data_IF_585420241226
#
_entry.id   IF_585420241226
#
_cell.length_a   1.000
_cell.length_b   1.000
_cell.length_c   1.000
_cell.angle_alpha   90.00
_cell.angle_beta   90.00
_cell.angle_gamma   90.00
#
_symmetry.space_group_name_H-M   'P 1'
#
loop_
_entity.id
_entity.type
_entity.pdbx_description
1 polymer ?
#
# COMPACT_ATOMS: atom_id res chain seq x y z
N UNK A 1 -16.55 -0.49 27.65
CA UNK A 1 -15.21 -0.59 26.71
C UNK A 1 -15.75 0.71 26.51
N UNK A 2 -14.67 1.87 26.49
CA UNK A 2 -14.48 3.36 25.55
C UNK A 2 -13.92 3.17 24.37
N UNK A 3 -14.62 3.61 23.08
CA UNK A 3 -13.68 3.54 22.80
C UNK A 3 -12.91 4.43 22.20
N UNK A 4 -11.76 4.65 22.05
CA UNK A 4 -10.86 5.55 21.92
C UNK A 4 -11.19 6.07 19.88
N UNK A 5 -11.58 6.94 19.91
CA UNK A 5 -11.71 7.54 18.80
C UNK A 5 -10.16 8.16 18.31
N UNK A 6 -9.81 7.14 17.32
CA UNK A 6 -8.56 7.61 16.30
C UNK A 6 -8.62 9.07 16.41
N UNK A 7 -9.66 9.94 15.96
CA UNK A 7 -10.10 11.23 15.60
C UNK A 7 -10.04 12.29 16.80
N UNK A 8 -10.12 11.88 17.89
CA UNK A 8 -10.00 12.67 18.96
C UNK A 8 -8.54 12.61 19.43
N UNK A 9 -7.52 11.99 18.61
CA UNK A 9 -5.90 12.08 18.83
C UNK A 9 -5.55 13.21 18.10
N UNK A 10 -4.46 13.94 18.43
CA UNK A 10 -3.41 14.90 17.39
C UNK A 10 -3.47 14.11 15.83
N UNK A 11 -2.95 15.01 14.99
CA UNK A 11 -2.62 14.70 13.40
C UNK A 11 -1.63 13.83 13.62
N UNK A 12 -0.31 13.96 14.18
CA UNK A 12 0.69 12.77 13.95
C UNK A 12 0.37 11.50 14.33
N UNK A 13 -0.34 11.52 15.58
CA UNK A 13 -1.20 9.85 16.42
C UNK A 13 -1.77 9.24 14.85
N UNK A 14 -2.58 10.06 14.27
CA UNK A 14 -3.44 9.72 13.31
C UNK A 14 -2.72 9.01 12.28
N UNK A 15 -1.90 9.85 11.86
CA UNK A 15 -0.60 9.73 10.72
C UNK A 15 0.17 8.58 10.72
N UNK A 16 0.64 8.38 12.12
CA UNK A 16 1.45 7.00 12.79
C UNK A 16 0.60 6.12 12.28
N UNK A 17 -0.76 6.01 12.97
CA UNK A 17 -1.87 4.81 13.19
C UNK A 17 -2.00 4.30 11.25
N UNK A 18 -2.24 5.22 10.57
CA UNK A 18 -2.38 5.25 9.21
C UNK A 18 -1.22 4.24 8.50
N UNK A 19 0.05 5.05 8.56
CA UNK A 19 1.54 4.14 7.84
C UNK A 19 1.79 2.97 8.77
N UNK A 20 1.56 2.77 9.70
CA UNK A 20 1.33 1.51 10.34
C UNK A 20 0.22 0.37 9.62
N UNK A 21 -0.72 1.16 9.65
CA UNK A 21 -2.47 -0.22 8.64
C UNK A 21 -1.38 -0.09 7.41
N UNK A 22 -0.85 0.83 6.22
CA UNK A 22 -0.55 0.41 5.51
C UNK A 22 0.53 -0.63 4.99
N UNK A 23 1.31 -1.15 6.10
CA UNK A 23 2.54 -1.81 6.44
C UNK A 23 1.96 -3.05 7.07
N UNK A 24 0.79 -3.67 7.02
CA UNK A 24 0.29 -4.28 8.41
C UNK A 24 -1.00 -5.31 7.22
N UNK A 25 -1.83 -4.14 6.44
CA UNK A 25 -3.08 -4.97 5.53
C UNK A 25 -4.02 -3.81 4.61
N UNK A 26 -3.47 -4.60 3.70
CA UNK A 26 -4.13 -3.48 2.52
C UNK A 26 -5.70 -3.29 2.62
N UNK A 27 -6.27 -4.36 2.95
CA UNK A 27 -8.19 -4.06 3.26
C UNK A 27 -7.98 -2.89 4.64
N UNK A 28 -7.17 -2.79 5.19
CA UNK A 28 -7.78 -2.00 6.63
C UNK A 28 -7.12 -1.11 5.84
N UNK A 29 -6.36 -0.38 5.30
CA UNK A 29 -5.78 0.62 4.33
C UNK A 29 -7.02 1.47 3.85
N UNK A 30 -7.68 0.37 3.14
CA UNK A 30 -8.08 1.05 1.54
C UNK A 30 -9.51 1.48 2.30
N UNK A 31 -10.13 0.28 3.63
CA UNK A 31 -11.21 0.98 4.39
C UNK A 31 -11.09 2.40 5.50
N UNK A 32 -9.97 2.45 5.98
CA UNK A 32 -9.69 3.97 6.32
C UNK A 32 -9.39 4.44 5.11
N UNK A 33 -9.05 4.31 4.37
CA UNK A 33 -8.81 5.52 2.82
C UNK A 33 -10.45 5.66 2.34
N UNK A 34 -11.47 5.36 2.85
CA UNK A 34 -13.12 5.60 2.24
C UNK A 34 -13.98 5.93 3.92
N UNK A 35 -13.11 5.85 5.20
CA UNK A 35 -14.35 6.30 5.96
C UNK A 35 -14.63 7.67 6.48
N UNK A 36 -13.19 8.55 6.16
CA UNK A 36 -13.26 9.81 6.41
C UNK A 36 -12.40 10.75 5.49
N UNK A 37 -12.69 11.92 5.49
CA UNK A 37 -11.98 12.80 4.26
C UNK A 37 -10.51 13.29 5.38
N UNK A 38 -10.10 13.23 6.50
CA UNK A 38 -8.76 13.55 6.85
C UNK A 38 -8.63 11.93 6.97
N UNK A 39 -8.80 10.78 7.11
CA UNK A 39 -8.37 9.43 7.15
C UNK A 39 -7.53 9.42 5.23
N UNK A 40 -8.62 9.70 4.41
CA UNK A 40 -8.21 9.82 2.92
C UNK A 40 -6.87 10.86 2.83
N UNK A 41 -6.95 11.71 3.68
CA UNK A 41 -5.65 12.60 3.02
C UNK A 41 -4.34 12.18 4.15
N UNK A 42 -4.29 11.32 4.89
CA UNK A 42 -3.51 10.74 5.79
C UNK A 42 -3.26 9.31 4.79
N UNK A 43 -3.78 8.91 4.02
CA UNK A 43 -3.45 7.49 3.08
C UNK A 43 -2.68 7.84 2.12
N UNK A 44 -3.26 9.34 1.29
CA UNK A 44 -2.64 9.55 0.93
C UNK A 44 -1.16 10.47 0.40
N UNK A 45 -0.60 10.63 1.82
CA UNK A 45 0.94 11.20 1.96
C UNK A 45 1.75 10.29 1.50
N UNK A 46 2.71 11.22 1.26
CA UNK A 46 4.02 10.16 0.34
C UNK A 46 4.33 8.98 1.67
N UNK A 47 4.76 9.47 2.71
CA UNK A 47 5.02 8.86 4.23
C UNK A 47 4.63 7.36 3.99
N UNK A 48 3.32 7.34 4.01
CA UNK A 48 2.31 6.04 3.95
C UNK A 48 3.10 5.14 2.59
N UNK A 49 3.38 6.13 1.06
CA UNK A 49 3.87 4.70 0.37
C UNK A 49 5.22 4.42 0.71
N UNK A 50 6.16 4.92 1.88
CA UNK A 50 7.72 3.84 2.18
C UNK A 50 6.96 3.00 3.21
N UNK A 51 5.91 2.80 4.24
CA UNK A 51 5.04 1.31 4.60
C UNK A 51 4.12 0.28 4.13
N UNK A 52 4.10 1.00 3.03
CA UNK A 52 3.03 0.11 1.90
C UNK A 52 3.97 -0.94 1.79
N UNK A 53 2.54 -1.97 2.10
CA UNK A 53 3.38 -3.40 1.95
C UNK A 53 2.37 -3.78 0.47
N UNK A 54 3.49 -3.63 -0.55
CA UNK A 54 2.93 -4.25 -1.57
C UNK A 54 2.69 -5.48 -1.51
N UNK A 55 2.86 -6.70 -0.92
CA UNK A 55 3.03 -7.86 -1.01
C UNK A 55 1.38 -8.27 -0.69
N UNK A 56 1.67 -7.37 0.29
CA UNK A 56 -0.07 -7.81 0.99
C UNK A 56 -1.02 -7.73 0.19
N UNK A 57 -0.64 -7.34 -1.00
CA UNK A 57 -1.72 -6.91 -2.28
C UNK A 57 -1.84 -8.67 -2.61
N UNK A 58 -2.95 -8.95 -3.25
CA UNK A 58 -3.62 -9.99 -3.85
C UNK A 58 -2.70 -10.22 -5.16
N UNK A 59 -2.04 -11.36 -5.43
CA UNK A 59 -1.50 -11.93 -6.89
C UNK A 59 -2.58 -11.68 -7.78
N UNK A 60 -3.07 -10.71 -8.63
CA UNK A 60 -4.39 -10.27 -9.41
C UNK A 60 -5.02 -9.59 -9.49
N UNK A 61 -4.72 -9.16 -8.52
CA UNK A 61 -5.52 -7.43 -7.78
C UNK A 61 -4.34 -5.90 -8.16
N UNK A 62 -5.11 -5.87 -9.33
CA UNK A 62 -4.22 -4.21 -9.52
C UNK A 62 -4.11 -3.26 -8.99
N UNK A 63 -2.89 -3.41 -8.36
CA UNK A 63 -2.60 -1.79 -7.41
C UNK A 63 -2.71 -1.14 -8.26
N UNK A 64 -3.44 0.22 -8.16
CA UNK A 64 -3.28 1.62 -9.08
C UNK A 64 -1.82 1.97 -9.12
N UNK A 65 -1.62 1.93 -10.58
CA UNK A 65 -0.88 2.41 -11.33
C UNK A 65 0.23 3.44 -10.32
N UNK A 66 -1.27 5.09 -9.93
CA UNK A 66 -0.44 5.91 -9.62
C UNK A 66 0.26 5.55 -8.19
N UNK A 67 -0.47 4.54 -7.46
CA UNK A 67 -0.01 4.37 -6.25
C UNK A 67 1.41 3.50 -6.32
N UNK A 68 1.37 2.28 -7.47
CA UNK A 68 3.01 1.93 -7.28
C UNK A 68 3.75 2.71 -7.80
N UNK A 69 3.65 3.73 -9.06
CA UNK A 69 4.67 4.96 -9.03
C UNK A 69 4.69 5.18 -8.01
N UNK A 70 4.30 5.83 -7.28
CA UNK A 70 4.27 6.84 -6.35
C UNK A 70 5.41 5.99 -5.03
N UNK A 71 4.97 4.81 -4.85
CA UNK A 71 5.80 3.68 -3.80
C UNK A 71 7.00 3.14 -4.55
N UNK A 72 7.27 3.09 -6.23
CA UNK A 72 8.29 2.93 -6.55
C UNK A 72 9.36 4.02 -6.38
N UNK A 73 8.66 5.05 -6.39
CA UNK A 73 9.79 6.55 -6.76
C UNK A 73 10.14 7.00 -4.96
N UNK A 74 9.53 6.44 -4.01
CA UNK A 74 9.42 6.57 -2.47
C UNK A 74 10.74 5.22 -2.31
N UNK A 75 10.99 4.44 -2.97
CA UNK A 75 11.85 3.49 -3.03
C UNK A 75 11.42 1.84 -1.97
N UNK A 76 10.17 2.52 -1.74
CA UNK A 76 9.59 0.66 -1.33
C UNK A 76 10.33 -0.47 -1.51
N UNK A 77 10.93 -0.97 -0.75
CA UNK A 77 11.51 -2.50 -0.75
C UNK A 77 10.09 -3.72 -1.30
N UNK A 78 9.09 -3.23 -0.88
CA UNK A 78 8.00 -4.76 -1.56
C UNK A 78 7.90 -4.27 -2.48
N UNK A 79 7.54 -3.05 -3.12
CA UNK A 79 7.60 -2.01 -4.82
C UNK A 79 8.54 -3.12 -5.55
N UNK A 80 9.87 -2.90 -5.35
CA UNK A 80 10.65 -3.06 -5.61
C UNK A 80 10.69 -4.97 -6.04
N UNK A 81 10.45 -5.33 -4.71
CA UNK A 81 10.64 -6.91 -5.15
C UNK A 81 8.85 -7.31 -6.13
N UNK A 82 7.95 -6.73 -5.83
CA UNK A 82 7.01 -6.84 -6.51
C UNK A 82 6.75 -6.74 -8.11
N UNK A 83 8.10 -5.14 -8.30
CA UNK A 83 7.76 -5.29 -10.09
C UNK A 83 8.62 -6.04 -10.86
N UNK A 84 9.90 -6.47 -10.29
CA UNK A 84 10.91 -7.43 -10.21
C UNK A 84 10.34 -8.81 -10.77
N UNK A 85 9.43 -9.39 -9.40
CA UNK A 85 8.78 -10.88 -9.76
C UNK A 85 8.20 -10.53 -11.17
N UNK A 86 7.31 -9.52 -10.75
CA UNK A 86 6.31 -9.33 -12.44
C UNK A 86 7.04 -9.46 -13.50
N UNK A 87 8.08 -8.84 -13.42
CA UNK A 87 9.11 -9.05 -15.33
C UNK A 87 9.49 -10.29 -14.69
N UNK A 88 10.26 -10.80 -13.62
CA UNK A 88 10.41 -12.68 -14.01
C UNK A 88 9.21 -13.43 -14.53
N UNK A 89 8.32 -13.38 -13.61
CA UNK A 89 6.73 -14.36 -14.08
C UNK A 89 6.49 -14.09 -15.99
N UNK A 90 6.34 -12.80 -16.33
CA UNK A 90 5.84 -12.82 -17.90
C UNK A 90 7.40 -13.12 -18.61
N UNK A 91 8.27 -12.84 -18.37
CA UNK A 91 9.80 -13.84 -19.13
C UNK A 91 9.50 -14.68 -18.97
N UNK A 92 9.35 -15.70 -17.85
CA UNK A 92 9.34 -17.15 -17.66
C UNK A 92 8.10 -17.73 -18.46
N UNK A 93 7.18 -16.72 -18.37
CA UNK A 93 5.85 -17.28 -19.32
C UNK A 93 5.91 -16.89 -20.75
N UNK A 94 6.58 -16.06 -21.01
CA UNK A 94 7.16 -15.86 -22.70
C UNK A 94 7.81 -16.90 -23.25
N UNK A 95 8.91 -17.33 -22.57
CA UNK A 95 9.77 -18.84 -22.29
C UNK A 95 9.29 -20.05 -23.24
N UNK A 96 8.19 -20.24 -21.67
CA UNK A 96 6.88 -21.40 -22.34
C UNK A 96 6.02 -21.07 -23.50
N UNK A 97 5.70 -20.14 -23.46
CA UNK A 97 4.61 -19.91 -24.95
C UNK A 97 5.45 -20.29 -26.20
N UNK A 98 6.59 -19.75 -26.48
CA UNK A 98 8.12 -20.40 -27.72
C UNK A 98 8.27 -21.47 -27.83
N UNK A 99 7.93 -22.19 -26.83
CA UNK A 99 8.93 -23.83 -26.63
C UNK A 99 7.68 -24.65 -27.21
#
# INVERSE_FOLDING_TARGET
MEYFRILEMSEEIQALVVERVAGNSFQDLYGLRVSFKLMKALADRRSVCHFYDALSVPWGLNMPAELLKTCYAERNPSTLYRVFSLSLHITLKKKELLS
#
